data_IF_336472916889
#
_entry.id   IF_336472916889
#
_cell.length_a   1.000
_cell.length_b   1.000
_cell.length_c   1.000
_cell.angle_alpha   90.00
_cell.angle_beta   90.00
_cell.angle_gamma   90.00
#
_symmetry.space_group_name_H-M   'P 1'
#
loop_
_entity.id
_entity.type
_entity.pdbx_description
1 polymer ?
#
# COMPACT_ATOMS: atom_id res chain seq x y z
N UNK A 1 -2.00 39.77 -14.40
CA UNK A 1 -2.22 39.76 -13.00
C UNK A 1 -3.31 37.93 -12.74
N UNK A 2 -4.28 37.70 -13.84
CA UNK A 2 -4.26 36.20 -13.90
C UNK A 2 -3.48 35.20 -13.66
N UNK A 3 -2.25 35.28 -14.35
CA UNK A 3 -0.95 34.45 -14.48
C UNK A 3 -0.22 33.93 -13.12
N UNK A 4 0.03 35.10 -12.29
CA UNK A 4 0.73 35.25 -11.18
C UNK A 4 -0.87 34.32 -10.24
N UNK A 5 -1.97 34.45 -10.21
CA UNK A 5 -2.66 33.37 -9.24
C UNK A 5 -2.95 32.36 -9.73
N UNK A 6 -3.02 31.95 -10.90
CA UNK A 6 -2.61 30.74 -11.60
C UNK A 6 -1.13 29.45 -11.00
N UNK A 7 0.03 30.67 -11.13
CA UNK A 7 1.12 30.59 -10.67
C UNK A 7 1.16 29.84 -9.37
N UNK A 8 0.81 30.62 -8.13
CA UNK A 8 0.68 30.47 -7.24
C UNK A 8 -0.64 29.25 -6.46
N UNK A 9 -1.52 29.25 -7.09
CA UNK A 9 -2.48 28.31 -6.77
C UNK A 9 -1.61 26.77 -7.19
N UNK A 10 -0.65 26.80 -8.30
CA UNK A 10 -0.14 25.35 -8.94
C UNK A 10 0.79 25.11 -8.01
N UNK A 11 1.53 26.14 -7.50
CA UNK A 11 2.45 26.11 -6.67
C UNK A 11 2.23 25.38 -4.87
N UNK A 12 1.14 25.96 -4.77
CA UNK A 12 0.22 25.74 -3.30
C UNK A 12 -0.08 24.02 -3.56
N UNK A 13 -1.10 23.89 -4.84
CA UNK A 13 -1.17 22.37 -5.06
C UNK A 13 0.08 21.42 -4.87
N UNK A 14 1.52 21.54 -5.40
CA UNK A 14 2.27 21.19 -5.39
C UNK A 14 3.14 20.74 -4.11
N UNK A 15 3.04 21.75 -3.25
CA UNK A 15 3.45 21.79 -2.36
C UNK A 15 2.47 20.41 -1.28
N UNK A 16 1.20 20.72 -1.21
CA UNK A 16 0.84 20.05 -0.46
C UNK A 16 0.86 18.44 -1.33
N UNK A 17 0.78 18.22 -2.07
CA UNK A 17 0.58 17.17 -2.88
C UNK A 17 2.09 16.21 -1.84
N UNK A 18 3.69 17.41 -2.71
CA UNK A 18 4.38 16.67 -1.77
C UNK A 18 4.70 16.15 -0.18
N UNK A 19 4.10 17.30 0.53
CA UNK A 19 3.99 16.92 1.99
C UNK A 19 2.82 15.64 2.33
N UNK A 20 1.60 15.60 1.90
CA UNK A 20 1.01 14.85 1.80
C UNK A 20 1.27 12.82 1.15
N UNK A 21 1.86 13.02 0.30
CA UNK A 21 2.58 11.67 -0.64
C UNK A 21 3.61 10.71 0.88
N UNK A 22 4.11 11.17 1.62
CA UNK A 22 4.78 10.58 2.79
C UNK A 22 3.94 9.69 3.55
N UNK A 23 2.93 10.88 3.98
CA UNK A 23 2.19 10.51 4.81
C UNK A 23 0.80 9.54 4.66
N UNK A 24 0.76 9.20 3.36
CA UNK A 24 -0.63 8.41 3.13
C UNK A 24 0.58 7.08 2.47
N UNK A 25 1.65 6.93 2.37
CA UNK A 25 2.35 5.84 1.85
C UNK A 25 2.60 5.06 3.89
N UNK A 26 2.86 6.30 4.57
CA UNK A 26 3.47 5.42 5.81
C UNK A 26 2.09 5.02 6.94
N UNK A 27 0.71 5.31 6.51
CA UNK A 27 -0.57 4.95 6.69
C UNK A 27 -0.81 3.62 5.65
N UNK A 28 -0.42 3.61 4.65
CA UNK A 28 -0.31 2.39 3.97
C UNK A 28 0.17 1.39 4.93
N UNK A 29 1.15 1.48 5.10
CA UNK A 29 2.40 0.72 5.76
C UNK A 29 2.09 0.42 7.40
N UNK A 30 1.68 1.18 8.13
CA UNK A 30 0.95 0.77 9.58
C UNK A 30 -0.12 -0.12 9.04
N UNK A 31 -1.50 0.34 8.23
CA UNK A 31 -2.30 -0.51 8.40
C UNK A 31 -1.90 -2.04 7.66
N UNK A 32 -0.92 -2.44 6.71
CA UNK A 32 -0.52 -3.45 5.86
C UNK A 32 0.38 -3.86 7.36
N UNK A 33 1.25 -3.59 7.79
CA UNK A 33 1.35 -4.01 8.98
C UNK A 33 0.72 -4.48 10.30
N UNK A 34 -0.36 -3.70 10.64
CA UNK A 34 -1.71 -4.30 11.36
C UNK A 34 -2.33 -6.03 10.99
N UNK A 35 -2.54 -5.44 9.79
CA UNK A 35 -3.36 -6.60 9.16
C UNK A 35 -2.43 -7.99 8.73
N UNK A 36 -1.11 -7.84 8.49
CA UNK A 36 0.26 -8.85 8.65
C UNK A 36 -0.19 -9.48 10.19
N UNK A 37 0.00 -8.42 11.07
CA UNK A 37 -0.22 -9.43 12.58
C UNK A 37 -1.57 -9.87 12.55
N UNK A 38 -2.38 -9.61 12.12
CA UNK A 38 -3.93 -9.94 11.90
C UNK A 38 -4.02 -11.46 11.60
N UNK A 39 -3.45 -11.48 10.41
CA UNK A 39 -3.05 -12.92 9.23
C UNK A 39 -2.74 -13.85 10.05
N UNK A 40 -1.01 -13.55 10.55
CA UNK A 40 -0.51 -14.20 11.60
C UNK A 40 -1.27 -14.55 12.96
N UNK A 41 -1.67 -13.73 13.56
CA UNK A 41 -2.89 -14.42 14.54
C UNK A 41 -3.53 -15.49 14.05
N UNK A 42 -4.38 -15.17 13.19
CA UNK A 42 -5.41 -16.52 12.37
C UNK A 42 -4.85 -18.03 11.81
N UNK A 43 -3.53 -17.58 11.66
CA UNK A 43 -2.89 -19.00 11.39
C UNK A 43 -2.26 -19.84 12.72
N UNK A 44 -2.14 -19.04 13.49
CA UNK A 44 -2.50 -19.90 14.75
C UNK A 44 -3.59 -20.56 16.03
N UNK A 45 -4.40 -20.51 14.83
CA UNK A 45 -6.10 -21.33 15.48
C UNK A 45 -5.46 -22.52 16.05
N UNK A 46 -6.39 -22.99 16.71
CA UNK A 46 -6.49 -24.29 17.03
C UNK A 46 -7.53 -24.62 16.24
N UNK A 47 -7.42 -26.29 15.32
CA UNK A 47 -8.60 -26.88 14.45
C UNK A 47 -8.88 -25.89 13.39
N UNK A 48 -8.13 -25.12 12.64
CA UNK A 48 -8.01 -24.48 11.01
C UNK A 48 -8.09 -25.99 10.39
N UNK A 49 -8.80 -26.03 9.09
CA UNK A 49 -9.15 -27.44 8.44
C UNK A 49 -7.76 -26.74 7.49
N UNK A 50 -7.15 -28.03 6.56
CA UNK A 50 -5.91 -27.77 5.88
C UNK A 50 -6.01 -27.18 4.85
N UNK A 51 -6.65 -26.56 4.50
CA UNK A 51 -7.19 -25.54 3.46
C UNK A 51 -7.89 -23.96 3.47
N UNK A 52 -7.69 -23.97 5.04
CA UNK A 52 -8.00 -22.47 5.88
C UNK A 52 -6.47 -22.35 6.07
N UNK A 53 -5.89 -22.96 6.89
CA UNK A 53 -4.48 -23.30 7.15
C UNK A 53 -3.08 -22.52 5.99
N UNK A 54 -4.00 -23.30 4.72
CA UNK A 54 -3.02 -22.73 3.21
C UNK A 54 -3.67 -21.33 3.15
N UNK A 55 -4.49 -20.89 2.94
CA UNK A 55 -5.46 -19.57 2.56
C UNK A 55 -4.41 -18.62 3.66
N UNK A 56 -4.75 -19.19 4.71
CA UNK A 56 -3.57 -18.02 5.85
C UNK A 56 -2.42 -17.49 5.57
N UNK A 57 -1.71 -19.21 5.31
CA UNK A 57 -0.42 -18.95 5.04
C UNK A 57 0.00 -18.18 3.60
N UNK A 58 -0.43 -18.60 2.84
CA UNK A 58 -0.33 -17.80 1.27
C UNK A 58 -0.09 -16.16 1.51
N UNK A 59 -1.63 -15.82 2.12
CA UNK A 59 -2.09 -14.76 2.63
C UNK A 59 -0.68 -13.73 2.99
N UNK A 60 -0.01 -14.25 4.32
CA UNK A 60 0.63 -13.90 5.17
C UNK A 60 1.70 -13.73 4.77
N UNK A 61 2.50 -14.59 3.88
CA UNK A 61 3.06 -14.32 2.34
C UNK A 61 3.19 -12.80 1.98
N UNK A 62 2.17 -13.21 0.96
CA UNK A 62 1.78 -12.24 0.16
C UNK A 62 1.58 -10.60 1.01
N UNK A 63 1.28 -10.52 2.45
CA UNK A 63 0.86 -9.06 3.28
C UNK A 63 2.28 -8.96 3.99
N UNK A 64 3.36 -10.00 4.14
CA UNK A 64 4.97 -9.78 4.29
C UNK A 64 5.75 -8.94 3.18
N UNK A 65 5.01 -9.20 1.73
CA UNK A 65 5.57 -8.68 0.76
C UNK A 65 4.89 -7.05 0.25
N UNK A 66 4.28 -7.25 0.98
CA UNK A 66 3.31 -5.91 0.55
C UNK A 66 4.29 -5.10 1.73
N UNK A 67 4.51 -5.33 2.99
CA UNK A 67 5.16 -4.74 3.87
C UNK A 67 6.13 -4.38 3.51
N UNK A 68 7.33 -5.06 3.14
CA UNK A 68 8.59 -4.84 2.56
C UNK A 68 8.49 -4.00 1.01
N UNK A 69 7.39 -4.19 0.30
CA UNK A 69 7.18 -3.69 -1.05
C UNK A 69 6.99 -1.65 -0.43
N UNK A 70 6.20 -1.65 0.70
CA UNK A 70 5.98 0.06 0.83
C UNK A 70 7.28 0.22 1.89
N UNK A 71 7.81 -0.70 2.34
CA UNK A 71 8.93 0.19 3.35
C UNK A 71 9.74 0.49 2.05
N UNK A 72 10.20 -0.31 1.19
CA UNK A 72 11.29 0.62 -0.32
C UNK A 72 10.82 1.43 -0.62
N UNK A 73 9.61 1.63 -1.32
CA UNK A 73 9.01 2.69 -1.61
C UNK A 73 8.93 4.03 -0.46
N UNK A 74 8.68 3.94 1.04
CA UNK A 74 9.35 5.14 1.47
C UNK A 74 10.77 5.13 1.36
N UNK A 75 11.73 4.42 1.53
CA UNK A 75 12.77 4.89 1.31
C UNK A 75 13.69 5.42 0.11
N UNK A 76 12.43 5.10 -1.14
CA UNK A 76 13.25 5.36 -2.21
C UNK A 76 12.24 6.73 -2.58
N UNK A 77 11.05 7.26 -1.87
CA UNK A 77 10.60 8.49 -1.99
C UNK A 77 11.56 9.25 -0.74
N UNK A 78 12.33 8.74 -0.11
CA UNK A 78 13.48 9.62 1.21
C UNK A 78 14.63 10.28 -0.38
N UNK A 79 14.49 9.60 -0.73
CA UNK A 79 16.26 9.53 -1.56
C UNK A 79 15.57 10.49 -2.92
N UNK A 80 14.40 10.25 -3.64
CA UNK A 80 14.00 11.21 -4.48
C UNK A 80 13.75 12.83 -3.91
N UNK A 81 13.93 12.87 -3.21
CA UNK A 81 13.76 14.84 -2.13
C UNK A 81 15.36 15.09 -1.49
N UNK A 82 16.21 13.94 -1.81
CA UNK A 82 17.96 14.32 -1.10
C UNK A 82 18.58 14.62 -2.22
N UNK A 83 18.83 13.86 -3.87
CA UNK A 83 19.68 14.28 -4.36
C UNK A 83 19.09 15.07 -6.34
N UNK A 84 17.86 14.88 -6.20
CA UNK A 84 17.91 15.83 -7.55
C UNK A 84 17.91 15.47 -8.95
N UNK A 85 19.03 14.88 -8.89
CA UNK A 85 19.73 14.50 -10.55
C UNK A 85 19.44 13.25 -10.80
N UNK A 86 18.21 12.43 -9.98
CA UNK A 86 17.67 11.03 -10.01
C UNK A 86 16.39 10.68 -9.42
N UNK A 87 15.67 12.06 -9.63
CA UNK A 87 14.10 11.99 -9.13
C UNK A 87 13.20 10.86 -9.88
N UNK A 88 13.19 11.43 -11.47
CA UNK A 88 12.31 10.12 -11.98
C UNK A 88 12.76 8.68 -11.81
N UNK A 89 13.84 8.39 -11.40
CA UNK A 89 14.89 6.89 -10.94
C UNK A 89 13.85 6.39 -9.64
N UNK A 90 13.73 7.12 -8.62
CA UNK A 90 13.33 7.25 -7.65
C UNK A 90 11.99 6.88 -7.83
N UNK A 91 11.39 7.86 -7.98
CA UNK A 91 9.98 8.10 -7.75
C UNK A 91 9.16 6.60 -9.15
N UNK A 92 9.59 6.47 -9.75
CA UNK A 92 9.72 5.00 -10.81
C UNK A 92 9.48 3.92 -10.25
N UNK A 93 10.70 3.47 -9.00
CA UNK A 93 10.65 2.93 -8.05
C UNK A 93 9.25 2.95 -7.07
N UNK A 94 9.45 4.35 -6.59
CA UNK A 94 8.35 4.01 -5.65
C UNK A 94 6.90 3.51 -6.71
N UNK A 95 6.70 4.41 -7.45
CA UNK A 95 5.22 3.81 -8.14
C UNK A 95 5.32 1.91 -8.31
N UNK A 96 6.60 1.50 -8.88
CA UNK A 96 6.58 -0.04 -9.23
C UNK A 96 6.16 -0.68 -7.61
N UNK A 97 6.98 -0.22 -6.58
CA UNK A 97 6.82 -0.66 -5.62
C UNK A 97 5.22 -0.43 -4.57
N UNK A 98 4.96 0.69 -4.87
CA UNK A 98 3.52 0.03 -4.79
C UNK A 98 2.26 -0.31 -5.28
N UNK A 99 2.20 -0.15 -6.60
CA UNK A 99 1.92 -1.22 -6.96
C UNK A 99 1.60 -2.22 -7.15
N UNK A 100 3.15 -3.30 -6.87
CA UNK A 100 3.62 -4.57 -6.58
C UNK A 100 2.76 -5.10 -5.52
N UNK A 101 3.11 -3.79 -4.05
CA UNK A 101 2.46 -3.93 -2.79
C UNK A 101 0.93 -3.86 -2.98
N UNK A 102 0.32 -3.20 -3.54
CA UNK A 102 -1.32 -3.41 -3.89
C UNK A 102 -1.88 -4.72 -4.28
N UNK A 103 -0.64 -5.42 -5.45
CA UNK A 103 -1.38 -6.57 -6.03
C UNK A 103 -1.30 -7.67 -4.98
N UNK A 104 -0.16 -7.49 -4.23
CA UNK A 104 -0.04 -8.47 -3.39
C UNK A 104 -1.49 -8.68 -2.11
N UNK A 105 -1.92 -7.26 -1.88
CA UNK A 105 -3.03 -6.95 -1.52
C UNK A 105 -4.06 -7.82 -1.67
N UNK A 106 -4.28 -7.45 -3.01
CA UNK A 106 -5.71 -7.95 -3.75
C UNK A 106 -5.38 -9.53 -4.04
N UNK A 107 -4.28 -10.21 -4.48
CA UNK A 107 -4.10 -11.25 -4.16
C UNK A 107 -4.27 -12.48 -2.70
N UNK A 108 -3.71 -11.32 -2.08
CA UNK A 108 -4.38 -12.16 -0.27
C UNK A 108 -5.89 -12.83 -0.28
N UNK A 109 -6.80 -10.81 -0.58
CA UNK A 109 -8.23 -11.26 -0.74
C UNK A 109 -8.79 -12.06 -1.42
N UNK A 110 -8.42 -11.85 -2.41
CA UNK A 110 -8.43 -12.88 -3.33
C UNK A 110 -8.48 -14.44 -3.47
N UNK A 111 -7.82 -14.47 -2.17
CA UNK A 111 -7.04 -16.50 -1.91
C UNK A 111 -8.50 -16.32 -0.74
N UNK A 112 -9.00 -15.45 -0.25
CA UNK A 112 -10.61 -15.61 0.33
C UNK A 112 -11.93 -15.73 -0.45
N UNK A 113 -11.61 -15.96 -1.67
CA UNK A 113 -13.26 -14.98 -2.64
C UNK A 113 -14.05 -16.74 -2.70
N UNK A 114 -13.78 -17.90 -2.51
CA UNK A 114 -14.67 -18.58 -2.48
C UNK A 114 -15.63 -19.48 -1.13
N UNK A 115 -16.38 -19.91 -1.34
CA UNK A 115 -17.80 -20.98 -0.02
C UNK A 115 -16.42 -21.63 0.41
N UNK A 116 -15.36 -21.75 0.69
CA UNK A 116 -14.76 -23.13 1.32
C UNK A 116 -14.17 -22.37 3.37
N UNK A 117 -14.32 -21.26 3.13
CA UNK A 117 -13.82 -20.87 4.75
C UNK A 117 -14.52 -20.72 5.69
N UNK A 118 -14.39 -20.65 7.18
CA UNK A 118 -15.11 -20.10 8.09
C UNK A 118 -15.79 -18.65 8.01
N UNK A 119 -16.58 -18.65 8.06
CA UNK A 119 -17.49 -17.26 7.16
C UNK A 119 -16.73 -16.25 8.32
N UNK A 120 -16.47 -16.10 9.16
CA UNK A 120 -16.22 -15.11 10.18
C UNK A 120 -14.99 -14.64 10.04
N UNK A 121 -14.15 -15.56 10.22
CA UNK A 121 -12.42 -15.19 10.04
C UNK A 121 -12.49 -14.86 8.34
N UNK A 122 -12.83 -15.37 6.98
CA UNK A 122 -13.01 -14.85 6.04
C UNK A 122 -13.48 -13.48 5.72
N UNK A 123 -14.34 -12.77 6.23
CA UNK A 123 -14.85 -12.06 6.42
C UNK A 123 -14.00 -10.97 7.11
N UNK A 124 -13.68 -11.21 7.86
CA UNK A 124 -12.42 -10.38 9.08
C UNK A 124 -11.48 -10.13 7.88
N UNK A 125 -11.07 -10.99 7.78
CA UNK A 125 -9.19 -10.33 6.59
C UNK A 125 -9.68 -10.03 5.18
N UNK A 126 -11.09 -10.61 4.58
CA UNK A 126 -11.16 -9.51 3.58
C UNK A 126 -11.63 -8.18 4.07
N UNK A 127 -12.75 -8.22 5.16
CA UNK A 127 -12.50 -6.39 5.22
C UNK A 127 -11.45 -5.59 5.72
N UNK A 128 -10.23 -6.32 6.28
CA UNK A 128 -8.51 -5.72 6.30
C UNK A 128 -8.28 -5.37 5.15
N UNK A 129 -7.84 -6.56 4.30
CA UNK A 129 -7.46 -6.25 3.03
C UNK A 129 -7.89 -5.62 1.96
N UNK A 130 -9.45 -5.06 1.61
CA UNK A 130 -10.18 -4.55 0.98
C UNK A 130 -9.36 -2.80 1.75
N UNK A 131 -9.42 -2.40 3.09
CA UNK A 131 -8.94 -1.78 3.73
C UNK A 131 -7.59 -0.91 3.12
N UNK A 132 -6.94 -2.15 3.07
CA UNK A 132 -5.46 -1.79 3.29
C UNK A 132 -5.11 -1.69 1.80
N UNK A 133 -5.67 -2.21 0.51
CA UNK A 133 -5.51 -2.30 -1.02
C UNK A 133 -6.19 -0.94 -0.99
N UNK A 134 -7.33 -0.15 -0.50
CA UNK A 134 -7.93 1.25 -0.95
C UNK A 134 -6.96 2.07 -0.14
N UNK A 135 -6.19 2.14 0.86
CA UNK A 135 -5.39 2.96 1.55
C UNK A 135 -3.78 3.01 0.73
N UNK A 136 -3.55 2.06 -0.22
CA UNK A 136 -2.48 1.38 -1.18
C UNK A 136 -2.77 2.31 -2.33
N UNK A 137 -3.76 1.89 -2.81
CA UNK A 137 -4.56 3.02 -3.88
C UNK A 137 -4.39 4.26 -4.10
N UNK A 138 -5.15 5.20 -2.89
CA UNK A 138 -4.60 5.70 -2.69
C UNK A 138 -3.66 7.07 -2.64
N UNK A 139 -2.23 5.94 -1.95
CA UNK A 139 -1.25 6.48 -1.82
C UNK A 139 -0.26 6.37 -3.60
N UNK A 140 -1.36 5.37 -4.47
CA UNK A 140 -0.40 5.24 -5.58
C UNK A 140 -1.14 6.15 -6.55
N UNK A 141 -2.07 6.77 -6.53
CA UNK A 141 -2.60 7.92 -6.75
C UNK A 141 -1.76 9.15 -6.91
N UNK A 142 -1.48 9.68 -5.18
CA UNK A 142 -0.79 10.79 -4.63
C UNK A 142 0.31 10.67 -5.50
N UNK A 143 1.04 9.23 -5.46
CA UNK A 143 2.74 9.43 -6.09
C UNK A 143 2.24 9.43 -7.39
N UNK A 144 1.76 8.89 -8.02
CA UNK A 144 1.67 9.27 -9.71
C UNK A 144 1.45 10.54 -9.81
N UNK A 145 0.44 10.94 -9.18
CA UNK A 145 0.58 12.84 -9.29
C UNK A 145 1.62 13.74 -8.84
N UNK A 146 2.12 13.32 -7.56
CA UNK A 146 3.78 13.83 -7.64
C UNK A 146 4.85 13.29 -8.30
N UNK A 147 4.62 12.53 -9.34
CA UNK A 147 5.58 12.06 -10.50
C UNK A 147 5.36 13.14 -11.66
N UNK A 148 4.05 13.45 -11.94
CA UNK A 148 3.68 13.95 -12.80
C UNK A 148 3.48 15.32 -12.72
N UNK A 149 4.01 16.08 -11.42
CA UNK A 149 4.00 17.50 -11.40
C UNK A 149 5.42 17.90 -11.11
N UNK A 150 6.46 17.20 -11.41
CA UNK A 150 8.06 16.97 -11.17
C UNK A 150 8.58 17.43 -12.49
#
# INVERSE_FOLDING_TARGET
>A
MATKFTLIFLLLTLFSIATSTPTTLSLSLNNTQSTKGFVTMCKSFKNLKPREYAALHDCAEEISDSVDRLTRSLKELKLSKINGQDFNWHISNVETWVSSALTDETTCGDGFAGKTLDGKIKASIRSRIVNVAQVTSNALSLINQYAANH
#
